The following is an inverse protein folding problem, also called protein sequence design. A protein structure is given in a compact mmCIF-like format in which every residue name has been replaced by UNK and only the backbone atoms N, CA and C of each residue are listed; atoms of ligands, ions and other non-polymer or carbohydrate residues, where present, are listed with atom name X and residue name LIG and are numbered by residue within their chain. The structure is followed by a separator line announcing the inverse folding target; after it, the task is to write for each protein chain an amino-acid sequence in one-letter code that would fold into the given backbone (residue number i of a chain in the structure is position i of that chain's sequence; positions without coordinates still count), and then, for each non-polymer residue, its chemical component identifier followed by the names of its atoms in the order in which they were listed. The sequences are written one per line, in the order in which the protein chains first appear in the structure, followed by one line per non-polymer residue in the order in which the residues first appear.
data_IF_903202293086
#
_entry.id   IF_903202293086
#
_cell.length_a   1.000
_cell.length_b   1.000
_cell.length_c   1.000
_cell.angle_alpha   90.00
_cell.angle_beta   90.00
_cell.angle_gamma   90.00
#
_symmetry.space_group_name_H-M   'P 1'
#
loop_
_entity.id
_entity.type
_entity.pdbx_description
1 polymer ?
#
# COMPACT_ATOMS: atom_id res chain seq x y z
N UNK A 1 21.26 -21.94 27.82
CA UNK A 1 22.11 -20.63 26.90
C UNK A 1 20.65 -21.17 25.94
N UNK A 2 20.49 -19.94 25.30
CA UNK A 2 19.64 -19.96 24.01
C UNK A 2 20.99 -19.75 22.61
N UNK A 3 21.09 -21.57 22.74
CA UNK A 3 22.00 -21.58 21.22
C UNK A 3 21.77 -20.88 19.78
N UNK A 4 20.19 -20.16 19.44
CA UNK A 4 19.39 -19.88 18.29
C UNK A 4 19.48 -18.57 18.65
N UNK A 5 19.93 -17.49 17.78
CA UNK A 5 19.54 -16.06 17.28
C UNK A 5 18.23 -16.02 17.01
N UNK A 6 16.90 -15.11 17.73
CA UNK A 6 15.89 -15.12 17.15
C UNK A 6 15.92 -13.76 16.32
N UNK A 7 15.81 -14.03 14.81
CA UNK A 7 15.65 -13.25 13.88
C UNK A 7 14.93 -11.99 14.38
N UNK A 8 14.74 -11.28 13.90
CA UNK A 8 13.61 -9.94 13.92
C UNK A 8 12.59 -10.26 13.30
N UNK A 9 12.65 -10.68 11.98
CA UNK A 9 11.44 -11.61 11.21
C UNK A 9 12.00 -12.40 9.96
N UNK A 10 11.28 -13.45 9.77
CA UNK A 10 11.54 -14.58 8.58
C UNK A 10 10.28 -14.79 7.91
N UNK A 11 10.94 -14.83 6.66
CA UNK A 11 9.10 -15.07 5.59
C UNK A 11 9.05 -16.57 6.22
N UNK A 12 7.95 -17.35 5.81
CA UNK A 12 7.59 -18.55 6.06
C UNK A 12 7.21 -19.08 4.52
N UNK A 13 8.14 -19.90 4.09
CA UNK A 13 7.44 -20.44 2.42
C UNK A 13 7.51 -21.83 2.65
N UNK A 14 6.06 -22.14 2.00
CA UNK A 14 5.44 -23.64 1.95
C UNK A 14 5.83 -24.58 0.90
N UNK A 15 5.96 -26.21 0.59
CA UNK A 15 5.97 -26.35 -0.60
C UNK A 15 4.51 -25.89 -1.17
N UNK A 16 3.85 -25.22 -1.29
CA UNK A 16 2.94 -24.78 -2.07
C UNK A 16 3.43 -23.56 -3.13
N UNK A 17 3.68 -22.88 -2.26
CA UNK A 17 4.41 -21.34 -2.48
C UNK A 17 6.15 -21.65 -3.52
N UNK A 18 6.23 -22.76 -3.61
CA UNK A 18 7.32 -23.42 -4.22
C UNK A 18 6.88 -23.31 -5.52
N UNK A 19 5.95 -24.21 -5.36
CA UNK A 19 5.28 -25.16 -6.68
C UNK A 19 4.66 -24.45 -7.73
N UNK A 20 4.03 -23.57 -7.20
CA UNK A 20 3.48 -21.88 -8.12
C UNK A 20 4.32 -21.33 -8.73
N UNK A 21 5.89 -21.13 -8.23
CA UNK A 21 7.10 -19.98 -8.55
C UNK A 21 7.33 -21.11 -9.69
N UNK A 22 8.05 -22.69 -9.15
CA UNK A 22 8.65 -23.53 -9.93
C UNK A 22 7.32 -23.44 -11.68
N UNK A 23 6.34 -23.81 -11.58
CA UNK A 23 5.58 -23.79 -12.22
C UNK A 23 5.32 -22.52 -13.68
N UNK A 24 5.53 -20.88 -12.67
CA UNK A 24 5.38 -19.87 -14.00
C UNK A 24 6.99 -19.97 -14.55
N UNK A 25 7.86 -20.06 -13.65
CA UNK A 25 8.95 -20.68 -14.41
C UNK A 25 8.95 -21.06 -15.51
N UNK A 26 8.28 -22.56 -15.54
CA UNK A 26 8.11 -23.72 -16.83
C UNK A 26 7.48 -23.03 -17.64
N UNK A 27 6.23 -21.66 -17.33
CA UNK A 27 5.43 -21.18 -18.19
C UNK A 27 5.97 -20.56 -19.51
N UNK A 28 5.18 -20.16 -20.41
CA UNK A 28 5.57 -18.58 -21.51
C UNK A 28 5.96 -17.46 -20.60
N UNK A 29 5.48 -17.13 -19.56
CA UNK A 29 5.64 -15.44 -19.06
C UNK A 29 6.36 -15.67 -17.49
N UNK A 30 7.31 -15.08 -18.17
CA UNK A 30 8.49 -14.59 -16.61
C UNK A 30 7.62 -13.38 -16.17
N UNK A 31 7.41 -11.97 -16.98
CA UNK A 31 7.05 -11.06 -16.80
C UNK A 31 5.86 -10.13 -18.14
N UNK A 32 5.15 -9.31 -17.21
CA UNK A 32 3.94 -9.63 -18.27
C UNK A 32 2.65 -10.42 -18.58
N UNK A 33 2.93 -11.15 -18.20
CA UNK A 33 2.09 -12.34 -18.01
C UNK A 33 0.94 -12.36 -17.17
N UNK A 34 -0.16 -13.38 -16.95
CA UNK A 34 -1.23 -13.42 -16.32
C UNK A 34 -1.32 -13.31 -15.19
N UNK A 35 -0.41 -13.58 -14.24
CA UNK A 35 -0.24 -14.06 -12.78
C UNK A 35 -0.14 -12.58 -12.16
N UNK A 36 0.18 -11.72 -12.60
CA UNK A 36 0.08 -10.11 -12.15
C UNK A 36 -1.03 -9.63 -12.31
N UNK A 37 -2.02 -9.60 -12.98
CA UNK A 37 -3.61 -8.66 -13.04
C UNK A 37 -4.44 -10.27 -12.30
N UNK A 38 -4.13 -11.46 -11.97
CA UNK A 38 -4.62 -12.17 -11.30
C UNK A 38 -4.25 -12.21 -9.54
N UNK A 39 -3.28 -11.52 -9.35
CA UNK A 39 -2.50 -11.38 -7.94
C UNK A 39 -3.40 -9.50 -7.71
N UNK A 40 -3.73 -9.37 -8.42
CA UNK A 40 -4.04 -7.48 -8.23
C UNK A 40 -5.22 -7.68 -8.18
N UNK A 41 -6.52 -8.80 -8.63
CA UNK A 41 -7.52 -9.34 -8.76
C UNK A 41 -7.76 -9.53 -6.87
N UNK A 42 -6.89 -10.62 -6.69
CA UNK A 42 -6.79 -11.31 -5.48
C UNK A 42 -7.09 -10.25 -4.17
N UNK A 43 -6.32 -9.52 -4.14
CA UNK A 43 -5.59 -8.55 -3.45
C UNK A 43 -6.71 -7.28 -3.20
N UNK A 44 -7.36 -6.59 -4.09
CA UNK A 44 -8.39 -6.39 -4.41
C UNK A 44 -9.67 -6.72 -3.56
N UNK A 45 -10.04 -8.50 -3.80
CA UNK A 45 -10.91 -9.03 -2.95
C UNK A 45 -10.51 -9.10 -1.63
N UNK A 46 -9.30 -8.76 -0.82
CA UNK A 46 -8.68 -9.06 0.31
C UNK A 46 -9.14 -7.81 0.74
N UNK A 47 -8.26 -6.75 0.70
CA UNK A 47 -8.63 -5.53 1.09
C UNK A 47 -9.83 -4.95 1.13
N UNK A 48 -11.03 -5.32 -0.05
CA UNK A 48 -12.28 -4.72 -0.88
C UNK A 48 -12.04 -3.22 -1.26
N UNK A 49 -11.65 -3.20 -2.25
CA UNK A 49 -10.99 -2.28 -2.92
C UNK A 49 -11.26 -1.98 -4.22
N UNK A 50 -11.30 -1.32 -5.46
CA UNK A 50 -12.10 -1.40 -6.69
C UNK A 50 -10.69 -1.79 -7.64
N UNK A 51 -9.83 -1.15 -7.51
CA UNK A 51 -8.11 -1.44 -8.01
C UNK A 51 -6.94 -1.10 -7.29
N UNK A 52 -5.97 -2.46 -7.67
CA UNK A 52 -5.10 -2.40 -7.40
C UNK A 52 -3.68 -2.31 -8.53
N UNK A 53 -2.42 -1.75 -8.34
CA UNK A 53 -1.49 -1.75 -9.18
C UNK A 53 -0.28 -2.72 -8.53
N UNK A 54 0.11 -3.66 -8.77
CA UNK A 54 1.34 -4.24 -8.18
C UNK A 54 2.35 -3.98 -9.24
N UNK A 55 3.82 -3.63 -8.47
CA UNK A 55 4.83 -3.20 -8.25
C UNK A 55 5.84 -3.42 -7.72
N UNK A 56 7.52 -3.65 -8.29
CA UNK A 56 8.41 -4.11 -8.17
C UNK A 56 8.92 -3.63 -5.91
N UNK A 57 8.28 -3.08 -5.65
CA UNK A 57 8.21 -2.70 -4.16
C UNK A 57 7.74 -2.24 -3.65
N UNK A 58 7.39 -1.72 -2.50
CA UNK A 58 6.44 -0.62 -1.95
C UNK A 58 7.08 0.62 -1.92
N UNK A 59 8.22 0.90 -1.43
CA UNK A 59 9.08 2.67 -2.03
C UNK A 59 8.30 2.74 -3.68
N UNK A 60 8.96 1.81 -4.54
CA UNK A 60 8.22 2.23 -6.20
C UNK A 60 6.42 2.59 -5.91
N UNK A 61 5.57 1.58 -5.15
CA UNK A 61 4.64 1.86 -5.02
C UNK A 61 4.09 3.21 -4.35
N UNK A 62 4.61 3.74 -3.27
CA UNK A 62 4.55 4.94 -2.98
C UNK A 62 4.89 6.38 -3.69
N UNK A 63 6.28 5.52 -4.83
CA UNK A 63 6.88 7.00 -5.82
C UNK A 63 5.61 7.09 -6.90
N UNK A 64 5.03 5.75 -6.96
CA UNK A 64 3.69 6.36 -8.55
C UNK A 64 2.50 6.87 -7.62
N UNK A 65 1.99 6.67 -6.81
CA UNK A 65 1.16 6.93 -6.15
C UNK A 65 1.36 8.76 -5.23
N UNK A 66 2.38 9.32 -5.02
CA UNK A 66 2.92 10.41 -5.04
C UNK A 66 2.95 11.44 -6.17
N UNK A 67 3.26 10.44 -7.43
CA UNK A 67 3.13 11.28 -9.07
C UNK A 67 1.81 11.08 -9.48
N UNK A 68 0.79 9.93 -9.16
CA UNK A 68 -0.65 9.72 -9.27
C UNK A 68 -1.24 11.25 -8.97
N UNK A 69 -0.70 11.34 -7.45
CA UNK A 69 -1.50 12.51 -6.66
C UNK A 69 -1.29 13.66 -7.05
N UNK A 70 -0.17 14.24 -8.32
CA UNK A 70 0.23 15.14 -8.54
C UNK A 70 1.05 15.80 -7.37
N UNK A 71 2.00 15.32 -7.09
CA UNK A 71 3.11 16.33 -6.18
C UNK A 71 4.43 16.59 -7.07
N UNK A 72 4.17 18.05 -6.76
CA UNK A 72 5.78 18.51 -7.68
C UNK A 72 6.56 19.52 -6.95
N UNK A 73 7.77 19.77 -7.65
CA UNK A 73 8.52 20.37 -6.92
C UNK A 73 7.93 22.02 -6.26
N UNK A 74 8.37 22.33 -5.09
CA UNK A 74 7.37 22.84 -3.71
C UNK A 74 6.50 22.73 -2.95
N UNK A 75 5.75 21.49 -3.58
CA UNK A 75 4.56 21.31 -2.54
C UNK A 75 4.93 20.52 -1.18
N UNK A 76 4.01 20.99 -0.40
CA UNK A 76 4.30 20.54 0.78
C UNK A 76 3.56 19.64 1.42
N UNK A 77 4.10 18.45 1.66
CA UNK A 77 3.14 17.35 1.60
C UNK A 77 3.37 16.67 4.03
N UNK A 78 2.20 16.63 4.28
CA UNK A 78 2.96 15.96 5.42
C UNK A 78 3.06 14.77 5.94
N UNK A 79 4.27 14.55 6.87
CA UNK A 79 4.17 13.07 7.09
C UNK A 79 4.51 12.52 8.39
N UNK A 80 4.72 11.87 9.10
CA UNK A 80 5.19 11.91 10.62
C UNK A 80 6.81 11.10 10.54
N UNK A 81 7.08 11.30 11.57
CA UNK A 81 9.16 10.75 11.55
C UNK A 81 9.19 9.22 11.59
N UNK A 82 8.30 8.86 12.57
CA UNK A 82 8.09 7.68 12.73
C UNK A 82 7.65 6.89 11.62
N UNK A 83 9.04 6.58 10.79
CA UNK A 83 8.31 5.48 9.70
C UNK A 83 9.28 5.23 8.92
N UNK A 84 9.68 4.00 8.11
CA UNK A 84 10.74 3.75 6.93
C UNK A 84 10.68 4.73 6.31
N UNK A 85 12.31 5.14 5.77
CA UNK A 85 12.21 6.44 4.29
C UNK A 85 11.70 6.49 3.94
N UNK A 86 10.79 5.70 3.38
CA UNK A 86 10.23 5.12 1.70
C UNK A 86 9.10 6.18 1.66
N UNK A 87 8.22 6.42 3.21
CA UNK A 87 7.07 7.39 3.18
C UNK A 87 7.47 8.80 3.05
N UNK A 88 8.51 9.36 3.40
CA UNK A 88 9.05 10.75 2.72
C UNK A 88 9.48 10.94 0.95
N UNK A 89 10.82 10.10 1.37
CA UNK A 89 11.15 9.90 0.28
C UNK A 89 10.41 9.87 -1.06
N UNK A 90 9.11 8.93 -0.96
CA UNK A 90 8.22 9.34 -2.03
C UNK A 90 8.11 11.06 -2.76
N UNK A 91 7.74 11.80 -1.61
CA UNK A 91 7.46 13.17 -1.94
C UNK A 91 8.74 14.11 -2.41
N UNK A 92 9.68 13.37 -1.69
CA UNK A 92 11.59 14.21 -2.39
C UNK A 92 11.49 13.70 -3.96
N UNK A 93 10.72 12.02 -4.14
CA UNK A 93 11.40 11.89 -5.46
C UNK A 93 10.78 13.21 -6.38
N UNK A 94 9.50 13.12 -6.17
CA UNK A 94 8.40 14.30 -6.80
C UNK A 94 9.46 15.44 -6.99
N UNK A 95 10.30 16.06 -5.88
CA UNK A 95 10.85 17.81 -5.60
C UNK A 95 9.63 18.38 -4.82
N UNK A 96 9.10 17.38 -3.99
CA UNK A 96 8.58 18.01 -3.14
C UNK A 96 8.96 18.41 -1.61
N UNK A 97 8.40 18.95 -0.67
CA UNK A 97 8.88 18.93 0.72
C UNK A 97 8.25 17.92 1.51
N UNK A 98 8.62 17.44 2.58
CA UNK A 98 8.01 16.94 3.81
C UNK A 98 8.04 17.87 4.28
N UNK A 99 7.04 18.19 5.63
CA UNK A 99 6.73 18.51 6.94
C UNK A 99 6.48 17.13 7.88
N UNK A 100 7.24 16.99 8.85
CA UNK A 100 7.37 16.39 9.39
C UNK A 100 6.03 16.96 11.02
N UNK A 101 4.78 15.92 11.14
CA UNK A 101 4.28 16.02 12.43
C UNK A 101 4.65 15.08 13.41
N UNK A 102 4.38 15.17 14.45
CA UNK A 102 5.00 14.01 15.75
C UNK A 102 3.93 13.41 15.65
N UNK A 103 4.09 12.28 16.42
CA UNK A 103 3.35 10.97 16.90
C UNK A 103 2.57 10.99 17.95
N UNK A 104 1.32 10.53 18.19
CA UNK A 104 0.95 10.23 19.57
C UNK A 104 1.40 9.48 20.45
N UNK A 105 1.71 9.57 21.40
CA UNK A 105 2.80 8.65 22.21
C UNK A 105 2.25 7.42 22.68
N UNK A 106 1.02 7.34 22.85
CA UNK A 106 0.25 6.01 22.47
C UNK A 106 0.01 5.21 21.69
N UNK A 107 -0.40 5.91 20.58
CA UNK A 107 -0.41 5.08 19.66
C UNK A 107 0.52 4.96 18.81
N UNK A 108 1.73 5.54 18.28
CA UNK A 108 2.43 5.76 17.14
C UNK A 108 2.17 6.14 16.51
N UNK A 109 1.20 6.86 15.91
CA UNK A 109 0.63 7.00 14.63
C UNK A 109 0.53 8.81 14.86
N UNK A 110 0.38 9.31 13.66
CA UNK A 110 0.66 11.01 13.54
C UNK A 110 -0.44 11.10 14.08
N UNK A 111 -0.21 12.42 15.07
CA UNK A 111 -1.51 12.75 16.16
C UNK A 111 -1.99 13.68 15.72
N UNK A 112 -3.86 13.89 15.37
CA UNK A 112 -4.63 14.49 15.28
C UNK A 112 -4.83 15.86 15.48
N UNK A 113 -4.62 15.83 16.56
CA UNK A 113 -4.73 17.36 17.71
C UNK A 113 -3.48 18.45 17.14
N UNK A 114 -2.01 17.74 16.41
CA UNK A 114 -1.02 18.80 16.23
C UNK A 114 -1.02 18.42 14.58
N UNK A 115 -1.46 17.64 14.33
CA UNK A 115 -2.20 18.00 12.81
C UNK A 115 -2.89 18.93 12.06
N UNK A 116 -4.02 19.16 13.25
CA UNK A 116 -5.16 20.01 13.34
C UNK A 116 -4.44 21.53 13.66
N UNK A 117 -3.69 21.68 14.57
CA UNK A 117 -2.78 23.08 14.76
C UNK A 117 -1.91 23.40 13.64
N UNK A 118 -0.88 22.44 12.87
CA UNK A 118 -0.48 22.94 11.75
C UNK A 118 -1.47 23.16 11.01
N UNK A 119 -2.37 22.53 10.66
CA UNK A 119 -3.08 22.78 9.31
C UNK A 119 -3.56 24.53 9.68
N UNK A 120 -4.39 24.39 10.83
CA UNK A 120 -4.87 25.89 11.33
C UNK A 120 -4.27 26.73 10.88
N UNK A 121 -2.80 26.74 11.42
CA UNK A 121 -2.04 27.81 11.47
C UNK A 121 -1.18 28.24 9.97
N UNK A 122 -1.47 27.59 9.14
CA UNK A 122 -1.35 27.63 7.44
C UNK A 122 -2.46 27.73 6.99
N UNK A 123 -2.16 28.62 5.81
CA UNK A 123 -2.96 29.18 4.53
C UNK A 123 -3.36 27.99 4.40
N UNK A 124 -5.17 28.18 4.03
CA UNK A 124 -5.38 26.69 3.03
C UNK A 124 -4.73 26.07 1.80
N UNK A 125 -4.42 24.99 1.22
CA UNK A 125 -3.52 25.07 0.06
C UNK A 125 -2.10 25.02 0.45
N UNK A 126 -1.63 25.21 1.38
CA UNK A 126 -0.20 25.44 1.79
C UNK A 126 0.24 23.88 1.51
N UNK A 127 -0.50 22.97 2.46
CA UNK A 127 -0.05 21.19 2.08
C UNK A 127 -1.32 20.68 0.95
N UNK A 128 -0.49 20.03 0.21
CA UNK A 128 -1.06 19.13 -0.99
C UNK A 128 -1.74 18.21 -0.40
N UNK A 129 -0.94 17.11 1.12
CA UNK A 129 -1.93 16.23 1.33
C UNK A 129 -0.77 15.62 2.17
N UNK A 130 -1.08 14.41 2.96
CA UNK A 130 -0.36 13.41 4.08
C UNK A 130 -0.23 12.36 3.63
N UNK A 131 0.75 12.01 4.14
CA UNK A 131 1.29 10.06 4.30
C UNK A 131 0.98 9.77 5.60
N UNK A 132 -0.06 9.25 5.85
CA UNK A 132 -0.23 8.10 7.14
C UNK A 132 0.19 7.05 7.23
N UNK A 133 1.20 6.55 8.10
CA UNK A 133 1.86 5.08 8.63
C UNK A 133 1.01 4.52 9.48
N UNK A 134 0.48 3.36 9.19
CA UNK A 134 -0.15 2.15 10.21
C UNK A 134 1.08 1.83 10.56
N UNK A 135 1.67 2.51 11.43
CA UNK A 135 3.04 2.20 12.46
C UNK A 135 2.72 0.48 13.34
N UNK A 136 3.63 -0.33 13.19
CA UNK A 136 3.83 -1.91 13.27
C UNK A 136 2.06 -2.70 13.05
N UNK A 137 1.61 -2.26 12.05
CA UNK A 137 -0.10 -2.67 11.92
C UNK A 137 -1.20 -2.28 12.60
N UNK A 138 -0.95 -1.15 13.39
CA UNK A 138 -1.93 -0.49 14.40
C UNK A 138 -2.79 0.04 13.28
N UNK A 139 -3.73 0.25 12.63
CA UNK A 139 -4.71 1.04 11.78
C UNK A 139 -5.01 2.54 12.13
N UNK A 140 -5.07 3.79 11.63
CA UNK A 140 -5.74 4.59 11.89
C UNK A 140 -7.19 4.48 12.03
N UNK A 141 -8.00 5.35 12.47
CA UNK A 141 -9.68 5.92 12.98
C UNK A 141 -9.64 6.79 11.53
N UNK A 142 -9.30 6.23 10.22
CA UNK A 142 -9.17 6.89 9.27
C UNK A 142 -10.29 7.75 8.83
N UNK A 143 -11.22 7.81 9.32
CA UNK A 143 -12.28 8.59 8.79
C UNK A 143 -12.33 9.60 9.49
N UNK A 144 -11.39 10.02 10.94
CA UNK A 144 -11.60 11.11 11.54
C UNK A 144 -10.43 11.97 10.70
N UNK A 145 -9.41 11.44 9.76
CA UNK A 145 -8.28 11.68 9.33
C UNK A 145 -8.68 12.37 7.72
N UNK A 146 -9.71 11.62 7.06
CA UNK A 146 -10.46 12.34 6.50
C UNK A 146 -11.43 13.39 6.58
N UNK A 147 -12.01 13.63 7.48
CA UNK A 147 -12.95 15.18 7.77
C UNK A 147 -11.59 16.02 8.02
N UNK A 148 -10.41 15.82 8.41
CA UNK A 148 -9.82 16.86 8.68
C UNK A 148 -9.11 16.74 6.98
N UNK A 149 -9.23 16.13 6.31
CA UNK A 149 -8.32 16.20 5.26
C UNK A 149 -9.56 17.01 4.28
N UNK A 150 -10.60 16.79 3.88
CA UNK A 150 -11.61 17.38 3.52
C UNK A 150 -11.78 18.99 3.86
N UNK A 151 -11.61 19.43 5.02
CA UNK A 151 -11.79 20.70 5.64
C UNK A 151 -11.04 21.08 4.89
N UNK A 152 -9.24 20.90 4.77
CA UNK A 152 -7.87 21.61 4.11
C UNK A 152 -8.05 21.29 2.72
N UNK A 153 -8.73 20.70 2.23
CA UNK A 153 -8.60 20.31 1.10
C UNK A 153 -7.56 19.41 0.73
N UNK A 154 -6.92 18.67 1.36
CA UNK A 154 -6.04 17.70 1.19
C UNK A 154 -6.08 16.50 1.13
N UNK A 155 -5.51 15.57 0.13
CA UNK A 155 -5.82 14.38 -0.20
C UNK A 155 -4.68 13.40 1.11
N UNK A 156 -4.86 11.83 1.06
CA UNK A 156 -4.59 10.99 2.01
C UNK A 156 -4.03 9.63 1.11
N UNK A 157 -2.28 10.15 1.46
CA UNK A 157 -1.73 8.49 0.78
C UNK A 157 -1.51 7.46 2.01
N UNK A 158 -2.30 6.22 2.58
CA UNK A 158 -1.74 5.32 3.69
C UNK A 158 -0.97 4.17 3.38
N UNK A 159 0.35 4.54 4.17
CA UNK A 159 1.43 3.70 4.13
C UNK A 159 1.07 2.75 5.23
N UNK A 160 0.75 1.90 4.65
CA UNK A 160 -0.15 0.52 4.79
C UNK A 160 0.79 -0.85 5.01
N UNK A 161 2.61 -0.64 4.88
CA UNK A 161 3.26 -1.61 4.92
C UNK A 161 3.10 -2.56 6.28
N UNK A 162 2.88 -2.49 6.95
CA UNK A 162 2.53 -3.20 8.16
C UNK A 162 0.99 -3.65 8.56
N UNK A 163 0.22 -3.68 7.70
CA UNK A 163 -1.33 -3.70 8.29
C UNK A 163 -2.32 -4.30 7.37
N UNK A 164 -1.29 -5.12 6.29
CA UNK A 164 -2.63 -6.19 5.45
C UNK A 164 -3.34 -6.67 6.66
N UNK A 165 -4.73 -6.59 5.99
CA UNK A 165 -5.84 -7.34 6.84
C UNK A 165 -5.96 -6.65 8.09
N UNK A 166 -5.66 -5.49 8.83
CA UNK A 166 -5.73 -4.88 9.87
C UNK A 166 -7.29 -4.43 9.35
N UNK A 167 -7.82 -3.64 10.11
CA UNK A 167 -9.38 -2.56 10.18
C UNK A 167 -9.80 -1.63 11.45
N UNK A 168 -10.55 -1.26 11.61
CA UNK A 168 -10.71 -0.02 12.56
C UNK A 168 -12.84 -0.12 12.27
N UNK A 169 -13.25 0.34 13.40
CA UNK A 169 -14.46 0.33 13.36
C UNK A 169 -15.00 1.98 12.98
N UNK A 170 -15.78 2.08 12.40
CA UNK A 170 -16.01 3.88 11.79
C UNK A 170 -16.91 4.12 12.51
N UNK A 171 -17.67 5.35 12.50
CA UNK A 171 -19.09 5.83 13.52
C UNK A 171 -20.35 5.20 13.53
N UNK A 172 -20.37 4.56 12.29
CA UNK A 172 -21.50 3.76 12.01
C UNK A 172 -21.50 2.60 12.34
N UNK A 173 -20.12 2.42 12.95
CA UNK A 173 -20.13 0.69 13.70
C UNK A 173 -19.73 -0.14 12.57
N UNK A 174 -19.44 0.39 11.36
CA UNK A 174 -19.04 -0.57 10.55
C UNK A 174 -17.57 -1.11 10.45
N UNK A 175 -17.14 -2.18 9.93
CA UNK A 175 -15.60 -2.72 9.90
C UNK A 175 -15.36 -2.07 8.52
N UNK A 176 -14.08 -1.03 8.63
CA UNK A 176 -13.30 -0.92 7.74
C UNK A 176 -12.07 -1.49 7.74
N UNK A 177 -11.85 -1.81 6.23
CA UNK A 177 -10.47 -2.98 6.45
C UNK A 177 -9.17 -1.45 5.61
N UNK A 178 -7.95 -1.67 6.13
CA UNK A 178 -6.77 -0.99 5.84
C UNK A 178 -6.63 -1.73 4.60
N UNK A 179 -6.68 -0.56 3.59
CA UNK A 179 -6.50 -0.67 2.32
C UNK A 179 -7.68 -0.61 1.45
N UNK A 180 -8.85 -0.82 1.56
CA UNK A 180 -10.22 -0.51 0.89
C UNK A 180 -10.38 1.12 0.55
N UNK A 181 -9.43 1.75 1.03
CA UNK A 181 -9.44 3.08 0.37
C UNK A 181 -11.00 3.90 0.65
N UNK A 182 -11.60 3.61 1.76
CA UNK A 182 -12.99 4.33 1.74
C UNK A 182 -12.70 5.80 2.36
N UNK A 183 -11.70 5.81 3.21
CA UNK A 183 -11.27 7.50 3.31
C UNK A 183 -10.01 7.59 3.26
N UNK A 184 -8.80 6.90 2.29
CA UNK A 184 -7.97 7.37 1.61
C UNK A 184 -7.62 7.64 0.15
N UNK A 185 -6.86 8.38 -0.85
CA UNK A 185 -7.12 8.13 -1.69
C UNK A 185 -6.18 7.34 -2.26
N UNK A 186 -5.38 6.91 -1.89
CA UNK A 186 -4.28 5.58 -2.20
C UNK A 186 -4.00 5.18 -1.01
N UNK A 187 -3.85 3.76 -1.20
CA UNK A 187 -2.93 3.27 0.03
C UNK A 187 -2.26 1.93 -0.42
N UNK A 188 -0.75 1.83 0.26
CA UNK A 188 0.42 1.37 0.01
C UNK A 188 0.24 -0.33 0.76
N UNK A 189 0.82 -1.30 0.26
CA UNK A 189 1.11 -2.26 0.90
C UNK A 189 2.87 -2.78 0.59
N UNK A 190 3.78 -3.49 1.13
CA UNK A 190 4.92 -4.12 0.95
C UNK A 190 4.37 -5.59 1.19
N UNK A 191 5.78 -6.53 -0.07
CA UNK A 191 5.96 -7.68 0.01
C UNK A 191 7.17 -8.00 0.60
N UNK A 192 7.88 -7.41 0.93
CA UNK A 192 9.62 -7.50 1.34
C UNK A 192 9.14 -8.90 2.80
N UNK A 193 10.67 -9.52 2.58
CA UNK A 193 10.37 -10.87 3.62
C UNK A 193 9.81 -10.41 5.22
N UNK A 194 10.12 -9.88 5.65
CA UNK A 194 9.88 -9.10 6.78
C UNK A 194 8.22 -8.95 7.16
N UNK A 195 7.42 -8.81 5.88
CA UNK A 195 6.05 -8.59 6.33
C UNK A 195 5.47 -9.66 6.41
N UNK A 196 4.09 -9.45 6.53
CA UNK A 196 2.79 -10.54 6.76
C UNK A 196 2.99 -11.35 5.82
N UNK A 197 3.27 -11.20 4.61
CA UNK A 197 3.21 -12.06 2.95
C UNK A 197 4.40 -11.25 2.26
N UNK A 198 4.93 -12.16 1.47
CA UNK A 198 6.35 -11.59 0.81
C UNK A 198 6.20 -12.46 -0.97
N UNK A 199 6.73 -11.16 -1.59
CA UNK A 199 7.00 -11.93 -2.81
C UNK A 199 8.17 -11.85 -3.06
N UNK A 200 9.43 -12.15 -2.51
CA UNK A 200 10.65 -11.36 -2.35
C UNK A 200 10.77 -9.99 -2.50
N UNK A 201 10.46 -9.51 -3.15
CA UNK A 201 9.92 -8.20 -3.29
C UNK A 201 9.02 -7.86 -4.12
N UNK A 202 8.16 -6.73 -3.41
CA UNK A 202 7.19 -6.03 -4.03
C UNK A 202 6.44 -5.04 -3.52
N UNK A 203 5.55 -4.43 -4.40
CA UNK A 203 4.26 -3.86 -3.12
C UNK A 203 3.23 -3.66 -4.07
N UNK A 204 1.90 -3.29 -3.24
CA UNK A 204 0.55 -3.18 -3.94
C UNK A 204 0.63 -1.49 -3.40
N UNK A 205 -0.10 -0.32 -4.75
CA UNK A 205 -0.73 0.61 -4.47
C UNK A 205 -2.67 0.24 -5.06
N UNK A 206 -3.25 0.54 -3.87
CA UNK A 206 -4.66 0.21 -3.91
C UNK A 206 -5.23 1.49 -4.25
N UNK A 207 -6.66 1.89 -5.05
CA UNK A 207 -7.83 2.73 -4.85
C UNK A 207 -8.78 2.85 -5.02
N UNK A 208 -10.12 3.40 -5.33
CA UNK A 208 -11.39 3.15 -5.89
C UNK A 208 -11.28 4.49 -6.59
N UNK A 209 -10.07 4.55 -6.99
CA UNK A 209 -10.41 6.36 -8.17
C UNK A 209 -9.85 5.70 -9.42
N UNK A 210 -10.30 5.70 -10.67
CA UNK A 210 -10.06 5.09 -11.90
C UNK A 210 -9.01 5.82 -12.52
N UNK A 211 -9.12 6.78 -12.44
CA UNK A 211 -7.79 8.15 -13.00
C UNK A 211 -6.29 7.90 -11.94
N UNK A 212 -6.47 7.79 -10.60
CA UNK A 212 -5.27 7.40 -10.02
C UNK A 212 -4.66 5.83 -10.20
N UNK A 213 -5.57 5.28 -10.65
CA UNK A 213 -5.51 3.49 -11.02
C UNK A 213 -4.96 3.62 -12.40
N UNK A 214 -5.01 4.53 -13.71
CA UNK A 214 -4.80 4.82 -14.54
C UNK A 214 -3.60 5.42 -14.85
N UNK A 215 -3.38 6.24 -13.78
CA UNK A 215 -2.14 7.39 -13.80
C UNK A 215 -0.73 5.94 -13.33
N UNK A 216 -1.15 5.53 -12.08
CA UNK A 216 -0.58 4.83 -11.66
C UNK A 216 0.25 3.58 -12.33
N UNK A 217 -0.96 3.18 -13.59
CA UNK A 217 -0.64 2.08 -14.26
C UNK A 217 0.17 2.37 -15.18
N UNK A 218 -0.01 3.68 -15.71
CA UNK A 218 1.21 4.33 -16.61
C UNK A 218 2.86 4.43 -16.00
N UNK A 219 2.61 5.35 -15.21
CA UNK A 219 4.03 5.16 -14.35
C UNK A 219 4.46 4.03 -14.19
N UNK A 220 3.80 2.42 -13.49
CA UNK A 220 4.51 1.44 -13.46
C UNK A 220 5.55 1.00 -14.73
N UNK A 221 4.89 1.54 -15.93
CA UNK A 221 5.40 0.86 -17.23
C UNK A 221 5.86 1.93 -18.11
N UNK A 222 6.67 2.59 -18.04
CA UNK A 222 7.60 3.81 -18.69
C UNK A 222 6.34 4.94 -19.16
N UNK A 223 5.42 5.30 -19.07
CA UNK A 223 3.97 6.19 -19.55
C UNK A 223 3.90 5.41 -20.89
N UNK A 224 3.91 4.04 -21.32
CA UNK A 224 3.97 3.38 -22.32
C UNK A 224 1.95 3.16 -22.19
N UNK A 225 1.46 3.19 -23.02
CA UNK A 225 -0.20 3.08 -23.75
C UNK A 225 -0.04 2.05 -24.99
N UNK A 226 -1.32 1.12 -25.32
CA UNK A 226 -1.54 0.68 -26.47
C UNK A 226 -3.16 0.76 -26.47
N UNK A 227 -3.43 1.96 -25.47
CA UNK A 227 -5.33 2.36 -25.56
C UNK A 227 -4.99 3.39 -26.72
N UNK A 228 -6.16 2.72 -27.64
CA UNK A 228 -6.20 3.84 -29.25
C UNK A 228 -6.72 5.26 -28.77
N UNK A 229 -7.48 5.43 -27.46
CA UNK A 229 -8.22 6.65 -27.61
C UNK A 229 -6.89 7.52 -26.66
N UNK A 230 -5.74 7.26 -26.60
CA UNK A 230 -4.59 8.04 -25.41
C UNK A 230 -3.33 8.67 -26.86
N UNK A 231 -3.40 7.22 -27.91
CA UNK A 231 -2.17 7.99 -28.93
C UNK A 231 -3.07 8.29 -29.90
N UNK A 232 -1.60 8.98 -30.71
CA UNK A 232 -1.78 10.06 -31.62
C UNK A 232 -1.96 9.42 -33.09
N UNK A 233 -1.40 8.02 -33.20
CA UNK A 233 -1.33 7.46 -34.44
C UNK A 233 -1.87 6.11 -33.86
N UNK A 234 -2.33 5.23 -34.75
CA UNK A 234 -2.21 3.50 -34.91
C UNK A 234 -1.94 2.73 -36.18
N UNK A 235 -0.55 2.66 -35.98
CA UNK A 235 0.15 2.36 -37.32
C UNK A 235 0.59 0.47 -37.16
N UNK A 236 -0.70 -0.14 -36.12
CA UNK A 236 -0.66 -1.60 -36.42
C UNK A 236 -0.33 -2.45 -34.61
N UNK A 237 -0.87 -3.50 -34.51
CA UNK A 237 -0.86 -3.71 -33.10
C UNK A 237 0.28 -4.15 -32.36
N UNK A 238 1.60 -3.43 -33.17
CA UNK A 238 2.94 -3.64 -32.57
C UNK A 238 3.48 -2.23 -31.97
N UNK A 239 2.36 -1.17 -32.13
CA UNK A 239 2.65 0.45 -32.16
C UNK A 239 2.15 0.52 -30.40
N UNK A 240 3.19 1.65 -29.80
CA UNK A 240 2.53 2.30 -28.62
C UNK A 240 3.58 3.82 -28.56
N UNK A 241 2.58 4.38 -27.44
CA UNK A 241 2.89 5.73 -27.44
C UNK A 241 3.81 5.81 -25.89
N UNK A 242 4.60 6.64 -25.50
CA UNK A 242 5.19 7.40 -24.28
C UNK A 242 4.37 8.10 -23.86
N UNK A 243 3.06 8.06 -23.11
CA UNK A 243 2.55 9.53 -23.02
C UNK A 243 2.38 10.03 -21.54
N UNK A 244 3.73 9.69 -20.84
CA UNK A 244 3.86 10.26 -19.26
C UNK A 244 5.30 9.69 -19.17
N UNK A 245 6.05 10.51 -18.44
CA UNK A 245 6.89 10.12 -17.70
C UNK A 245 7.11 8.54 -17.07
N UNK A 246 7.04 7.41 -17.04
CA UNK A 246 7.46 6.44 -16.18
C UNK A 246 8.11 5.86 -16.18
N UNK A 247 7.86 4.61 -15.44
CA UNK A 247 9.45 4.26 -14.50
C UNK A 247 9.31 2.26 -15.57
N UNK A 248 10.25 1.59 -14.78
CA UNK A 248 10.30 0.31 -15.04
C UNK A 248 10.04 -0.34 -13.41
N UNK A 249 9.07 -0.72 -12.91
CA UNK A 249 8.33 -0.40 -11.71
C UNK A 249 7.88 -1.80 -11.73
N UNK A 250 7.57 -2.76 -12.83
CA UNK A 250 6.89 -3.72 -13.32
C UNK A 250 7.27 -4.87 -11.95
N UNK A 251 6.50 -5.77 -11.20
CA UNK A 251 6.65 -7.06 -10.76
C UNK A 251 6.95 -8.02 -11.82
N UNK A 252 7.46 -9.26 -11.60
CA UNK A 252 7.43 -10.37 -12.79
C UNK A 252 6.05 -11.56 -12.15
N UNK A 253 5.95 -12.01 -12.85
CA UNK A 253 4.91 -13.15 -13.36
C UNK A 253 5.49 -14.03 -11.68
N UNK A 254 6.55 -14.87 -11.68
CA UNK A 254 6.83 -15.67 -10.47
C UNK A 254 6.54 -14.79 -9.48
N UNK A 255 7.04 -13.90 -9.26
CA UNK A 255 6.65 -13.21 -7.90
C UNK A 255 5.26 -12.77 -7.47
N UNK A 256 4.06 -12.58 -8.62
CA UNK A 256 2.89 -12.52 -8.47
C UNK A 256 2.42 -13.84 -8.18
N UNK A 257 2.99 -14.60 -8.80
CA UNK A 257 2.46 -16.27 -8.49
C UNK A 257 2.79 -16.51 -6.84
N UNK A 258 3.73 -16.08 -6.29
CA UNK A 258 4.17 -16.12 -5.05
C UNK A 258 3.19 -15.24 -3.91
N UNK A 259 2.83 -13.98 -4.36
CA UNK A 259 2.09 -13.54 -4.17
C UNK A 259 0.37 -14.03 -4.02
N UNK A 260 0.03 -14.44 -4.48
CA UNK A 260 -1.32 -15.07 -4.68
C UNK A 260 -1.14 -16.10 -4.36
N UNK A 261 -0.28 -17.07 -4.08
CA UNK A 261 -0.22 -18.59 -3.29
C UNK A 261 0.02 -17.92 -1.50
N UNK A 262 0.72 -17.13 -0.95
CA UNK A 262 1.05 -16.29 -0.05
C UNK A 262 -0.27 -15.66 0.73
N UNK A 263 -0.87 -15.01 -0.46
CA UNK A 263 -2.43 -14.34 -0.09
C UNK A 263 -3.91 -15.34 0.85
N UNK A 264 -3.54 -16.60 -0.31
CA UNK A 264 -4.86 -17.55 0.06
C UNK A 264 -4.44 -17.73 1.70
N UNK A 265 -3.32 -18.21 1.83
CA UNK A 265 -2.95 -18.35 3.38
C UNK A 265 -2.98 -17.11 4.52
N UNK A 266 -2.81 -15.84 4.21
CA UNK A 266 -3.21 -14.70 4.51
C UNK A 266 -4.73 -14.53 5.41
N UNK A 267 -5.46 -15.00 4.58
CA UNK A 267 -6.76 -14.98 4.40
C UNK A 267 -7.38 -16.09 5.79
N UNK A 268 -6.74 -17.29 5.46
CA UNK A 268 -6.74 -18.23 6.69
C UNK A 268 -6.22 -17.87 7.98
N UNK A 269 -4.99 -17.36 8.29
CA UNK A 269 -4.56 -16.69 9.01
C UNK A 269 -5.06 -15.75 10.07
N UNK A 270 -5.91 -14.81 9.03
CA UNK A 270 -7.14 -13.46 9.86
C UNK A 270 -8.18 -14.57 10.19
N UNK A 271 -8.53 -15.70 9.83
CA UNK A 271 -9.68 -16.35 10.84
C UNK A 271 -9.02 -17.27 11.92
N UNK A 272 -8.21 -17.73 11.79
CA UNK A 272 -7.51 -18.76 12.81
C UNK A 272 -7.00 -17.92 13.96
N UNK A 273 -7.01 -16.65 13.75
CA UNK A 273 -6.32 -15.42 14.46
C UNK A 273 -7.50 -15.08 15.63
N UNK A 274 -8.61 -15.09 14.99
CA UNK A 274 -10.31 -14.30 15.26
C UNK A 274 -10.31 -15.69 16.83
N UNK A 275 -10.23 -17.03 15.89
CA UNK A 275 -10.96 -17.85 16.45
C UNK A 275 -9.90 -18.50 18.34
N UNK A 276 -8.90 -17.94 17.62
CA UNK A 276 -7.54 -18.31 19.17
C UNK A 276 -7.83 -16.99 19.74
N UNK A 277 -7.95 -15.97 19.90
CA UNK A 277 -8.58 -14.82 20.93
C UNK A 277 -9.33 -15.02 21.70
N UNK A 278 -10.59 -15.66 21.19
CA UNK A 278 -11.71 -16.10 21.60
C UNK A 278 -11.09 -17.46 22.88
N UNK A 279 -10.30 -17.99 22.83
CA UNK A 279 -9.89 -18.81 23.41
C UNK A 279 -9.00 -18.03 24.44
N UNK A 280 -8.51 -17.40 24.11
CA UNK A 280 -7.52 -16.97 25.31
C UNK A 280 -7.74 -15.60 26.31
N UNK A 281 -8.95 -15.21 26.24
CA UNK A 281 -9.91 -15.05 27.54
C UNK A 281 -10.12 -15.31 28.46
N UNK A 282 -10.40 -16.96 28.53
CA UNK A 282 -11.11 -17.96 28.82
C UNK A 282 -9.61 -18.35 30.05
N UNK A 283 -9.10 -17.97 30.14
CA UNK A 283 -7.39 -18.98 30.74
C UNK A 283 -6.65 -17.24 31.50
N UNK A 284 -7.47 -16.60 31.50
CA UNK A 284 -6.66 -15.35 32.69
C UNK A 284 -7.21 -15.87 33.97
N UNK A 285 -6.25 -16.20 35.14
CA UNK A 285 -6.71 -16.37 36.38
C UNK A 285 -7.45 -15.07 36.95
N UNK A 286 -8.15 -14.94 37.30
CA UNK A 286 -8.48 -14.18 38.65
C UNK A 286 -7.92 -14.34 39.24
N UNK A 287 -6.89 -13.64 39.99
CA UNK A 287 -6.13 -13.72 41.23
C UNK A 287 -6.19 -11.91 41.23
N UNK A 288 -6.74 -11.88 42.91
CA UNK A 288 -7.11 -10.82 43.58
C UNK A 288 -5.91 -9.65 43.51
#
# INVERSE_FOLDING_TARGET
MIDKIIPYGHQFISDEDIRVVVDTLKSDYLTCGPAIPAFEKDFCDYVHVNHSVAVSNATAALHIAAMALDVKSGDNVICTPLTFASSANCIRFCGGNVKFIDINPDTYLLDIDKLKEVLSASPKGTYKGMVLVDFAGYPFNMEEYRKVADEYDTWILEDACHAPGAWFTNSDGEKVYTGSCRYSDITVFSFHPVKHMTTGEGGMACTNNDKLFEKMSLYRTHGITHESALMERQDGPWYYEMVELGYNYRLTDFQAALGCSQLKRARDRKSTRLNSSHRSLSRMPSSA
#
